data_IF_798145135864
#
_entry.id   IF_798145135864
#
_cell.length_a   1.000
_cell.length_b   1.000
_cell.length_c   1.000
_cell.angle_alpha   90.00
_cell.angle_beta   90.00
_cell.angle_gamma   90.00
#
_symmetry.space_group_name_H-M   'P 1'
#
loop_
_entity.id
_entity.type
_entity.pdbx_description
1 polymer ?
#
# COMPACT_ATOMS: atom_id res chain seq x y z
N UNK A 1 25.24 37.05 -64.17
CA UNK A 1 25.38 36.07 -62.57
C UNK A 1 24.60 35.76 -61.73
N UNK A 2 23.42 37.06 -61.56
CA UNK A 2 22.04 36.39 -61.04
C UNK A 2 21.38 35.56 -60.85
N UNK A 3 20.90 35.27 -62.05
CA UNK A 3 20.48 34.23 -62.99
C UNK A 3 20.69 32.67 -62.50
N UNK A 4 22.48 32.38 -62.46
CA UNK A 4 22.53 31.16 -62.45
C UNK A 4 22.61 30.98 -60.98
N UNK A 5 22.48 31.61 -60.25
CA UNK A 5 21.94 31.77 -58.57
C UNK A 5 20.49 31.00 -57.88
N UNK A 6 19.73 31.97 -58.82
CA UNK A 6 18.29 31.47 -58.49
C UNK A 6 18.04 30.14 -59.01
N UNK A 7 18.66 29.44 -60.66
CA UNK A 7 18.88 27.82 -60.90
C UNK A 7 19.22 26.89 -59.99
N UNK A 8 20.59 27.46 -59.32
CA UNK A 8 20.88 26.72 -58.62
C UNK A 8 20.48 26.43 -57.24
N UNK A 9 19.76 27.13 -56.70
CA UNK A 9 18.64 27.35 -55.52
C UNK A 9 17.53 26.41 -55.30
N UNK A 10 16.96 27.03 -57.05
CA UNK A 10 15.74 25.72 -57.07
C UNK A 10 16.13 24.20 -56.93
N UNK A 11 17.12 24.21 -57.77
CA UNK A 11 17.25 22.95 -57.82
C UNK A 11 17.10 22.19 -56.55
N UNK A 12 18.28 22.55 -55.20
CA UNK A 12 18.66 22.76 -54.16
C UNK A 12 17.24 22.55 -53.64
N UNK A 13 16.67 23.53 -53.78
CA UNK A 13 14.89 23.31 -52.95
C UNK A 13 14.70 21.78 -53.68
N UNK A 14 14.40 21.70 -55.11
CA UNK A 14 13.95 20.53 -55.17
C UNK A 14 13.94 18.74 -54.76
N UNK A 15 15.51 18.92 -54.58
CA UNK A 15 15.91 18.02 -54.57
C UNK A 15 15.85 18.11 -52.60
N UNK A 16 16.27 18.89 -51.65
CA UNK A 16 15.50 18.73 -50.07
C UNK A 16 14.14 18.09 -50.85
N UNK A 17 13.17 19.18 -51.04
CA UNK A 17 11.95 18.42 -51.02
C UNK A 17 11.64 16.84 -51.56
N UNK A 18 12.47 16.58 -52.75
CA UNK A 18 12.33 15.05 -52.99
C UNK A 18 12.31 13.93 -52.27
N UNK A 19 13.52 14.81 -51.31
CA UNK A 19 14.71 13.71 -50.29
C UNK A 19 13.33 13.81 -49.11
N UNK A 20 12.82 14.51 -48.48
CA UNK A 20 11.83 14.69 -47.48
C UNK A 20 10.49 13.74 -47.91
N UNK A 21 9.97 14.11 -49.20
CA UNK A 21 8.84 13.47 -49.16
C UNK A 21 9.03 11.71 -49.62
N UNK A 22 10.08 11.45 -50.20
CA UNK A 22 11.05 10.17 -50.23
C UNK A 22 10.95 9.36 -48.73
N UNK A 23 11.57 10.14 -48.44
CA UNK A 23 11.46 9.88 -46.28
C UNK A 23 10.22 9.28 -45.90
N UNK A 24 9.18 10.61 -46.08
CA UNK A 24 7.71 10.41 -45.88
C UNK A 24 7.19 9.15 -45.95
N UNK A 25 7.73 9.01 -47.27
CA UNK A 25 7.29 7.60 -48.11
C UNK A 25 7.69 6.39 -47.37
N UNK A 26 8.47 6.43 -47.28
CA UNK A 26 9.56 5.11 -46.70
C UNK A 26 8.93 5.10 -45.24
N UNK A 27 8.61 6.18 -44.24
CA UNK A 27 8.26 6.26 -43.27
C UNK A 27 6.80 6.01 -43.21
N UNK A 28 6.28 6.14 -43.83
CA UNK A 28 4.74 5.74 -44.30
C UNK A 28 4.81 4.05 -44.40
N UNK A 29 5.24 4.15 -45.24
CA UNK A 29 5.47 1.93 -45.65
C UNK A 29 6.50 1.31 -44.69
N UNK A 30 7.58 1.72 -43.97
CA UNK A 30 7.40 1.01 -42.45
C UNK A 30 6.49 1.11 -41.64
N UNK A 31 5.72 1.88 -40.96
CA UNK A 31 4.28 2.06 -40.19
C UNK A 31 3.21 1.09 -40.89
N UNK A 32 3.52 1.12 -41.98
CA UNK A 32 2.35 -0.13 -42.57
C UNK A 32 2.43 -1.53 -42.67
N UNK A 33 4.53 -1.48 -42.33
CA UNK A 33 4.95 -2.90 -42.12
C UNK A 33 4.53 -3.95 -41.07
N UNK A 34 4.35 -5.03 -41.52
CA UNK A 34 3.78 -6.00 -40.42
C UNK A 34 4.89 -5.92 -39.31
N UNK A 35 5.96 -5.79 -38.94
CA UNK A 35 7.50 -5.41 -38.26
C UNK A 35 7.27 -4.57 -37.35
N UNK A 36 6.53 -3.20 -38.09
CA UNK A 36 6.20 -1.99 -37.21
C UNK A 36 4.50 -2.75 -36.24
N UNK A 37 3.65 -2.85 -36.88
CA UNK A 37 2.56 -3.56 -36.12
C UNK A 37 2.95 -3.98 -34.93
N UNK A 38 3.62 -5.43 -35.19
CA UNK A 38 4.15 -6.24 -34.49
C UNK A 38 4.99 -5.44 -32.97
N UNK A 39 5.88 -4.92 -33.18
CA UNK A 39 6.42 -4.10 -32.84
C UNK A 39 5.69 -3.29 -31.36
N UNK A 40 4.69 -2.07 -32.08
CA UNK A 40 3.18 -2.10 -31.45
C UNK A 40 2.77 -2.77 -30.67
N UNK A 41 1.94 -3.71 -30.99
CA UNK A 41 1.43 -4.69 -30.86
C UNK A 41 2.22 -4.93 -29.06
N UNK A 42 3.58 -5.99 -29.33
CA UNK A 42 4.18 -5.81 -28.27
C UNK A 42 4.26 -4.82 -27.08
N UNK A 43 4.64 -3.78 -27.67
CA UNK A 43 4.98 -2.50 -26.32
C UNK A 43 3.47 -2.21 -25.79
N UNK A 44 2.57 -2.70 -26.28
CA UNK A 44 0.89 -2.22 -25.67
C UNK A 44 0.87 -3.14 -24.91
N UNK A 45 0.95 -4.75 -25.33
CA UNK A 45 0.76 -5.61 -24.56
C UNK A 45 1.52 -5.43 -23.13
N UNK A 46 2.45 -5.01 -23.13
CA UNK A 46 3.70 -4.88 -21.74
C UNK A 46 3.32 -3.76 -21.41
N UNK A 47 2.55 -2.85 -22.16
CA UNK A 47 2.12 -1.46 -20.98
C UNK A 47 0.89 -1.80 -20.25
N UNK A 48 -0.07 -2.72 -21.12
CA UNK A 48 -1.36 -2.92 -20.75
C UNK A 48 -1.04 -3.86 -19.13
N UNK A 49 0.20 -4.60 -19.68
CA UNK A 49 -0.02 -5.60 -18.93
C UNK A 49 1.08 -5.30 -17.35
N UNK A 50 1.73 -4.17 -17.88
CA UNK A 50 2.56 -3.71 -16.38
C UNK A 50 0.81 -2.54 -15.30
N UNK A 51 0.24 -1.79 -16.49
CA UNK A 51 -1.25 -1.36 -15.94
C UNK A 51 -1.73 -1.71 -14.91
N UNK A 52 -1.90 -3.22 -15.29
CA UNK A 52 -2.55 -4.34 -14.64
C UNK A 52 -2.19 -4.85 -13.57
N UNK A 53 -0.85 -4.90 -13.47
CA UNK A 53 0.01 -4.94 -12.30
C UNK A 53 -0.39 -4.03 -11.25
N UNK A 54 -0.17 -2.82 -11.33
CA UNK A 54 -0.39 -1.58 -10.59
C UNK A 54 -1.61 -1.60 -10.05
N UNK A 55 -2.79 -1.64 -11.29
CA UNK A 55 -4.42 -1.71 -11.26
C UNK A 55 -4.63 -2.66 -9.88
N UNK A 56 -4.16 -3.87 -9.82
CA UNK A 56 -4.13 -5.00 -8.67
C UNK A 56 -3.67 -4.99 -7.70
N UNK A 57 -2.53 -4.31 -7.71
CA UNK A 57 -2.00 -3.98 -6.17
C UNK A 57 -2.40 -2.74 -5.17
N UNK A 58 -3.35 -2.16 -6.31
CA UNK A 58 -4.03 -0.68 -5.90
C UNK A 58 -5.47 -1.33 -5.41
N UNK A 59 -6.23 -2.47 -6.16
CA UNK A 59 -7.17 -3.11 -5.53
C UNK A 59 -7.16 -4.03 -4.30
N UNK A 60 -5.82 -4.76 -4.31
CA UNK A 60 -5.58 -5.14 -3.11
C UNK A 60 -5.37 -4.55 -1.79
N UNK A 61 -4.59 -3.10 -2.43
CA UNK A 61 -4.38 -2.39 -0.80
C UNK A 61 -5.90 -2.17 -0.35
N UNK A 62 -6.69 -1.65 -1.49
CA UNK A 62 -8.28 -0.82 -0.79
C UNK A 62 -8.98 -2.16 -0.42
N UNK A 63 -9.09 -3.47 -0.66
CA UNK A 63 -9.53 -4.38 -0.28
C UNK A 63 -9.24 -4.65 1.10
N UNK A 64 -7.83 -4.23 1.55
CA UNK A 64 -7.49 -4.37 2.86
C UNK A 64 -7.77 -2.90 3.90
N UNK A 65 -7.96 -1.94 3.06
CA UNK A 65 -8.20 -0.92 3.93
C UNK A 65 -10.02 -1.22 4.38
N UNK A 66 -10.52 -1.54 3.54
CA UNK A 66 -12.17 -1.98 3.30
C UNK A 66 -12.25 -2.82 4.59
N UNK A 67 -11.65 -4.54 4.27
CA UNK A 67 -11.97 -5.51 5.08
C UNK A 67 -11.38 -4.92 7.00
N UNK A 68 -10.33 -4.01 6.96
CA UNK A 68 -10.12 -3.46 8.34
C UNK A 68 -10.75 -2.71 9.06
N UNK A 69 -11.87 -1.60 7.82
CA UNK A 69 -12.97 -0.88 8.22
C UNK A 69 -14.30 -1.45 8.45
N UNK A 70 -14.40 -2.87 8.05
CA UNK A 70 -15.55 -3.67 8.14
C UNK A 70 -15.15 -4.10 9.33
N UNK A 71 -14.08 -5.06 9.59
CA UNK A 71 -13.66 -5.58 11.00
C UNK A 71 -14.00 -4.49 12.17
N UNK A 72 -13.61 -3.38 12.03
CA UNK A 72 -13.85 -2.59 13.42
C UNK A 72 -15.54 -1.75 13.67
N UNK A 73 -16.02 -2.12 11.82
CA UNK A 73 -17.48 -1.54 12.66
C UNK A 73 -18.48 -3.40 12.92
N UNK A 74 -17.96 -4.53 12.72
CA UNK A 74 -18.51 -5.10 12.96
C UNK A 74 -18.33 -5.64 14.85
N UNK A 75 -17.10 -5.09 14.76
CA UNK A 75 -17.00 -5.10 16.78
C UNK A 75 -17.51 -3.95 17.46
N UNK A 76 -17.36 -2.57 16.93
CA UNK A 76 -18.17 -2.08 17.14
C UNK A 76 -19.71 -2.42 17.74
N UNK A 77 -20.52 -2.56 16.32
CA UNK A 77 -22.13 -2.93 16.32
C UNK A 77 -21.87 -3.85 17.42
N UNK A 78 -20.88 -4.40 17.27
CA UNK A 78 -21.55 -5.90 18.48
C UNK A 78 -21.11 -5.50 19.97
N UNK A 79 -20.32 -4.78 19.99
CA UNK A 79 -19.77 -4.61 21.21
C UNK A 79 -21.04 -3.23 21.84
N UNK A 80 -21.46 -2.28 21.09
CA UNK A 80 -22.86 -1.85 21.32
C UNK A 80 -23.98 -2.51 21.59
N UNK A 81 -24.18 -3.42 20.83
CA UNK A 81 -25.13 -5.02 21.65
C UNK A 81 -25.32 -5.24 22.51
N UNK A 82 -24.07 -5.72 23.24
CA UNK A 82 -23.86 -5.74 24.61
C UNK A 82 -23.70 -5.38 24.96
N UNK A 83 -23.62 -3.34 25.51
CA UNK A 83 -23.56 -2.58 26.57
C UNK A 83 -24.89 -2.09 26.67
N UNK A 84 -25.87 -2.67 25.30
CA UNK A 84 -27.13 -2.31 25.43
C UNK A 84 -27.92 -3.18 26.18
N UNK A 85 -27.50 -4.56 25.95
CA UNK A 85 -27.87 -5.40 27.04
C UNK A 85 -27.80 -5.29 28.90
N UNK A 86 -26.72 -4.21 29.21
CA UNK A 86 -26.59 -4.18 30.39
C UNK A 86 -27.69 -3.44 31.17
N UNK A 87 -28.90 -3.75 32.10
CA UNK A 87 -29.48 -2.59 32.70
C UNK A 87 -28.70 -1.66 33.47
N UNK A 88 -29.62 -0.75 33.74
CA UNK A 88 -28.92 0.35 34.45
C UNK A 88 -29.16 0.61 36.02
N UNK A 89 -29.34 -0.72 36.38
CA UNK A 89 -30.05 -1.51 37.71
C UNK A 89 -28.53 -1.79 38.34
N UNK A 90 -27.57 -2.58 37.37
CA UNK A 90 -25.97 -2.56 37.71
C UNK A 90 -25.10 -1.06 38.34
N UNK A 91 -25.90 0.42 37.95
CA UNK A 91 -25.50 1.31 38.62
C UNK A 91 -25.41 1.55 39.93
N UNK A 92 -26.45 0.71 40.69
CA UNK A 92 -26.66 0.65 42.13
C UNK A 92 -25.37 -0.21 43.08
N UNK A 93 -24.56 -0.80 42.68
CA UNK A 93 -23.58 -1.16 43.03
C UNK A 93 -21.86 -0.10 43.42
N UNK A 94 -22.61 0.84 42.72
CA UNK A 94 -21.26 2.05 43.14
C UNK A 94 -21.91 3.06 43.89
N UNK A 95 -21.11 3.89 44.56
CA UNK A 95 -21.44 4.39 45.87
C UNK A 95 -21.75 5.83 45.25
N UNK A 96 -23.34 6.32 45.88
CA UNK A 96 -23.54 7.88 45.88
C UNK A 96 -24.65 7.71 44.86
N UNK A 97 -24.76 6.59 44.03
CA UNK A 97 -25.99 5.95 43.64
C UNK A 97 -26.75 5.18 43.73
N UNK A 98 -28.21 5.52 44.26
CA UNK A 98 -29.04 4.93 44.87
C UNK A 98 -30.46 4.47 44.04
N UNK A 99 -31.34 3.51 44.29
CA UNK A 99 -32.55 3.02 43.74
C UNK A 99 -33.28 4.66 42.88
N UNK A 100 -33.30 5.56 43.77
CA UNK A 100 -33.87 7.00 43.76
C UNK A 100 -33.32 7.88 42.96
N UNK A 101 -32.23 7.17 42.06
CA UNK A 101 -31.25 7.54 41.40
C UNK A 101 -31.42 6.86 39.65
N UNK A 102 -31.52 5.80 40.26
CA UNK A 102 -32.00 4.44 39.29
C UNK A 102 -33.26 4.69 38.31
N UNK A 103 -33.70 4.88 39.42
CA UNK A 103 -35.72 5.18 39.06
C UNK A 103 -35.76 6.27 38.00
N UNK A 104 -35.20 7.25 38.40
CA UNK A 104 -35.19 8.67 37.71
C UNK A 104 -34.32 8.61 36.12
N UNK A 105 -33.67 7.54 36.09
CA UNK A 105 -32.83 7.42 35.00
C UNK A 105 -33.73 6.96 33.71
N UNK A 106 -34.76 5.56 34.65
CA UNK A 106 -35.72 4.73 33.78
C UNK A 106 -36.66 5.89 33.61
N UNK A 107 -36.99 6.66 34.46
CA UNK A 107 -38.40 7.45 33.67
C UNK A 107 -37.97 8.43 32.64
N UNK A 108 -36.89 8.55 32.97
CA UNK A 108 -36.31 9.60 31.67
C UNK A 108 -36.09 8.57 30.10
N UNK A 109 -36.53 7.05 30.33
CA UNK A 109 -36.17 6.37 29.18
C UNK A 109 -34.64 5.96 28.95
N UNK A 110 -33.48 6.00 30.24
CA UNK A 110 -32.29 5.53 30.12
C UNK A 110 -32.40 4.51 31.23
N UNK A 111 -32.58 3.24 30.33
CA UNK A 111 -32.78 2.15 30.54
C UNK A 111 -31.67 1.31 30.44
N UNK A 112 -30.43 1.78 30.04
CA UNK A 112 -29.57 0.68 29.56
C UNK A 112 -28.42 1.84 29.37
N UNK A 113 -27.42 0.98 29.54
CA UNK A 113 -25.97 1.22 29.46
C UNK A 113 -25.62 2.04 27.92
N UNK A 114 -25.86 1.79 27.25
CA UNK A 114 -26.04 2.01 25.76
C UNK A 114 -26.36 3.96 25.91
N UNK A 115 -27.89 3.88 26.09
CA UNK A 115 -28.59 5.05 25.82
C UNK A 115 -27.66 5.99 26.93
N UNK A 116 -27.22 5.50 28.09
CA UNK A 116 -26.49 6.73 29.01
C UNK A 116 -25.68 6.67 28.55
N UNK A 117 -24.42 6.25 27.59
CA UNK A 117 -23.27 6.50 27.08
C UNK A 117 -23.50 7.55 26.44
N UNK A 118 -24.44 7.50 25.18
CA UNK A 118 -24.83 8.29 24.10
C UNK A 118 -25.63 9.92 24.47
N UNK A 119 -26.55 9.29 25.51
CA UNK A 119 -27.44 10.33 25.99
C UNK A 119 -27.05 11.33 26.78
N UNK A 120 -27.36 12.32 27.09
CA UNK A 120 -27.47 13.99 27.36
C UNK A 120 -28.38 13.59 28.84
N UNK A 121 -27.24 13.26 30.08
CA UNK A 121 -27.70 12.74 31.28
C UNK A 121 -28.48 14.55 31.66
N UNK A 122 -28.76 15.41 31.32
CA UNK A 122 -29.19 16.51 31.38
C UNK A 122 -30.81 16.47 31.81
N UNK A 123 -31.48 15.59 30.98
CA UNK A 123 -32.94 15.16 30.71
C UNK A 123 -33.68 14.63 32.13
N UNK A 124 -32.00 13.99 32.54
CA UNK A 124 -32.77 13.55 34.39
C UNK A 124 -32.52 14.61 35.65
N UNK A 125 -32.54 15.20 35.28
CA UNK A 125 -32.84 16.43 36.75
C UNK A 125 -31.72 16.23 37.74
N UNK A 126 -30.71 15.41 37.11
CA UNK A 126 -29.55 15.39 38.11
C UNK A 126 -28.85 15.96 38.91
N UNK A 127 -28.62 16.67 39.89
CA UNK A 127 -27.65 17.50 40.19
C UNK A 127 -26.35 17.21 40.07
N UNK A 128 -25.70 18.21 40.22
CA UNK A 128 -23.98 17.77 39.32
C UNK A 128 -23.46 17.12 40.32
N UNK A 129 -23.42 16.79 41.29
CA UNK A 129 -22.70 15.75 41.73
C UNK A 129 -23.05 14.28 41.29
N UNK A 130 -24.47 14.43 41.64
CA UNK A 130 -25.05 12.98 40.97
C UNK A 130 -24.78 13.01 39.45
N UNK A 131 -24.56 13.81 38.73
CA UNK A 131 -24.37 13.15 37.54
C UNK A 131 -22.87 12.89 36.74
N UNK A 132 -21.98 13.82 37.83
CA UNK A 132 -20.38 13.37 38.01
C UNK A 132 -20.24 11.56 38.42
N UNK A 133 -21.08 11.43 39.60
CA UNK A 133 -20.77 9.85 40.07
C UNK A 133 -21.52 9.23 39.05
N UNK A 134 -22.38 9.46 38.03
CA UNK A 134 -22.90 8.36 37.02
C UNK A 134 -22.04 8.39 36.47
N UNK A 135 -21.92 9.55 35.58
CA UNK A 135 -20.74 9.47 34.36
C UNK A 135 -19.14 8.52 35.57
N UNK A 136 -18.99 8.66 35.69
CA UNK A 136 -17.58 7.68 36.37
C UNK A 136 -18.12 6.23 36.62
N UNK A 137 -19.18 5.74 37.15
CA UNK A 137 -19.73 4.62 37.31
C UNK A 137 -19.85 4.21 35.85
N UNK A 138 -20.63 4.86 34.97
CA UNK A 138 -21.25 4.55 33.54
C UNK A 138 -19.69 4.11 32.92
N UNK A 139 -18.47 4.97 33.18
CA UNK A 139 -17.05 4.65 32.45
C UNK A 139 -16.54 3.40 32.84
N UNK A 140 -16.82 3.49 34.27
CA UNK A 140 -15.69 2.05 34.68
C UNK A 140 -16.62 0.61 34.37
N UNK A 141 -18.27 0.92 34.12
CA UNK A 141 -18.62 -0.10 34.12
C UNK A 141 -18.21 -0.43 32.49
N UNK A 142 -18.50 0.57 31.76
CA UNK A 142 -18.30 0.29 29.93
C UNK A 142 -16.91 -0.25 29.75
N UNK A 143 -15.65 -0.35 30.88
CA UNK A 143 -14.64 -0.63 31.02
C UNK A 143 -14.30 -1.77 31.39
N UNK A 144 -15.33 -2.19 32.13
CA UNK A 144 -15.35 -3.69 32.75
C UNK A 144 -15.82 -4.48 31.46
N UNK A 145 -16.91 -4.12 31.03
CA UNK A 145 -17.75 -4.72 29.62
C UNK A 145 -16.63 -4.72 28.40
N UNK A 146 -15.98 -4.28 28.62
CA UNK A 146 -14.93 -3.68 27.19
C UNK A 146 -13.86 -5.17 27.55
N UNK A 147 -13.15 -5.50 28.50
CA UNK A 147 -12.71 -5.87 29.16
C UNK A 147 -13.27 -7.52 28.91
N UNK A 148 -14.82 -7.70 29.54
CA UNK A 148 -15.13 -9.16 29.65
C UNK A 148 -15.73 -9.53 27.61
N UNK A 149 -15.62 -8.56 27.18
CA UNK A 149 -16.02 -8.71 25.50
C UNK A 149 -15.01 -8.97 25.00
N UNK A 150 -13.38 -8.38 25.04
CA UNK A 150 -12.27 -8.45 24.18
C UNK A 150 -11.67 -9.78 25.39
N UNK A 151 -12.06 -10.55 26.10
CA UNK A 151 -11.30 -11.69 26.80
C UNK A 151 -12.80 -12.79 25.91
N UNK A 152 -14.10 -12.31 25.10
CA UNK A 152 -14.81 -13.54 24.57
C UNK A 152 -15.53 -14.32 25.76
N UNK A 153 -15.67 -13.81 26.81
CA UNK A 153 -16.79 -13.73 28.35
C UNK A 153 -18.41 -13.53 28.26
N UNK A 154 -18.75 -13.53 26.85
CA UNK A 154 -19.74 -12.72 26.87
C UNK A 154 -20.83 -13.31 25.50
N UNK A 155 -21.66 -13.96 25.15
CA UNK A 155 -22.40 -14.19 23.95
C UNK A 155 -22.22 -14.05 22.37
N UNK A 156 -22.57 -11.75 22.89
CA UNK A 156 -22.12 -11.62 21.60
C UNK A 156 -20.83 -11.58 20.90
N UNK A 157 -19.66 -11.27 22.08
CA UNK A 157 -18.15 -11.59 21.57
C UNK A 157 -17.37 -13.39 20.67
N UNK A 158 -19.14 -14.00 20.91
CA UNK A 158 -18.72 -15.47 20.27
C UNK A 158 -19.17 -15.19 19.20
N UNK A 159 -20.21 -15.24 19.03
CA UNK A 159 -21.45 -14.23 17.67
C UNK A 159 -20.00 -13.36 16.68
N UNK A 160 -19.60 -12.57 17.30
CA UNK A 160 -18.65 -11.46 16.61
C UNK A 160 -18.02 -12.54 16.14
N UNK A 161 -17.02 -13.32 16.75
CA UNK A 161 -15.66 -13.82 16.14
C UNK A 161 -16.55 -14.63 14.42
N UNK A 162 -17.52 -15.67 15.05
CA UNK A 162 -17.97 -16.40 14.44
C UNK A 162 -18.58 -15.47 12.80
N UNK A 163 -19.09 -14.12 12.85
CA UNK A 163 -19.27 -13.49 12.05
C UNK A 163 -17.75 -12.94 11.44
N UNK A 164 -16.72 -12.50 11.88
CA UNK A 164 -15.41 -12.39 11.59
C UNK A 164 -14.44 -13.37 10.80
N UNK A 165 -15.13 -14.84 11.37
CA UNK A 165 -14.58 -16.11 10.41
C UNK A 165 -14.89 -15.94 9.15
N UNK A 166 -16.29 -15.87 8.99
CA UNK A 166 -17.25 -15.80 7.88
C UNK A 166 -16.62 -14.61 7.21
N UNK A 167 -16.55 -13.44 7.60
CA UNK A 167 -15.89 -12.35 6.88
C UNK A 167 -14.46 -12.40 6.18
N UNK A 168 -13.56 -13.08 7.12
CA UNK A 168 -12.23 -13.26 6.90
C UNK A 168 -12.45 -14.86 5.74
N UNK A 169 -13.24 -15.75 5.78
CA UNK A 169 -13.27 -16.53 4.94
C UNK A 169 -13.18 -15.90 3.65
N UNK A 170 -14.34 -15.00 3.45
CA UNK A 170 -14.84 -14.45 1.70
C UNK A 170 -13.50 -13.48 1.19
N UNK A 171 -13.22 -12.48 2.35
CA UNK A 171 -11.64 -11.83 1.89
C UNK A 171 -10.76 -12.59 1.58
N UNK A 172 -10.61 -13.81 2.36
CA UNK A 172 -9.43 -14.88 1.79
C UNK A 172 -9.67 -15.55 0.47
N UNK A 173 -10.43 -15.84 0.08
CA UNK A 173 -10.85 -16.53 -1.38
C UNK A 173 -10.84 -14.98 -2.31
N UNK A 174 -11.36 -13.71 -2.18
CA UNK A 174 -10.96 -12.64 -3.05
C UNK A 174 -9.61 -12.26 -3.21
N UNK A 175 -8.77 -12.33 -2.19
CA UNK A 175 -7.37 -11.56 -2.26
C UNK A 175 -6.54 -12.95 -2.50
N UNK A 176 -6.81 -14.43 -2.07
CA UNK A 176 -5.75 -15.28 -2.88
C UNK A 176 -6.09 -15.41 -4.26
N UNK A 177 -7.27 -15.18 -5.00
CA UNK A 177 -7.55 -14.55 -6.72
C UNK A 177 -6.99 -13.73 -7.14
N UNK A 178 -6.42 -13.08 -6.34
CA UNK A 178 -6.36 -11.37 -6.91
C UNK A 178 -4.83 -11.60 -6.71
N UNK A 179 -4.26 -11.82 -5.99
CA UNK A 179 -2.72 -12.29 -6.05
C UNK A 179 -2.51 -13.30 -7.18
N UNK A 180 -3.30 -14.48 -7.55
CA UNK A 180 -2.84 -14.98 -8.19
C UNK A 180 -2.86 -14.39 -10.16
N UNK A 181 -4.06 -13.59 -9.92
CA UNK A 181 -3.70 -12.52 -11.20
C UNK A 181 -2.83 -11.67 -11.10
N UNK A 182 -2.47 -11.22 -10.10
CA UNK A 182 -0.81 -10.63 -9.96
C UNK A 182 0.21 -11.20 -10.39
N UNK A 183 0.59 -12.44 -10.14
CA UNK A 183 1.75 -12.90 -10.03
C UNK A 183 1.41 -14.08 -11.63
N UNK A 184 0.24 -14.00 -12.53
CA UNK A 184 0.19 -14.44 -13.44
C UNK A 184 0.67 -13.32 -14.35
N UNK A 185 0.34 -12.18 -14.21
CA UNK A 185 0.65 -10.83 -15.05
C UNK A 185 2.48 -10.37 -14.26
N UNK A 186 2.88 -10.59 -13.62
CA UNK A 186 4.35 -10.38 -13.47
C UNK A 186 4.87 -12.00 -14.49
N UNK A 187 4.88 -12.98 -13.93
CA UNK A 187 5.19 -13.90 -15.02
C UNK A 187 4.64 -13.80 -16.44
N UNK A 188 3.76 -12.94 -16.92
CA UNK A 188 3.84 -12.73 -18.75
C UNK A 188 5.09 -11.23 -18.47
N UNK A 189 4.98 -10.30 -17.51
CA UNK A 189 6.03 -9.31 -17.73
C UNK A 189 7.61 -9.86 -18.41
N UNK A 190 7.59 -10.74 -17.82
CA UNK A 190 8.83 -11.85 -17.72
C UNK A 190 8.87 -12.60 -19.27
N UNK A 191 8.12 -13.39 -19.84
CA UNK A 191 8.01 -13.64 -20.66
C UNK A 191 7.92 -12.48 -21.85
N UNK A 192 7.60 -11.86 -21.63
CA UNK A 192 7.24 -10.80 -22.70
C UNK A 192 8.84 -9.55 -22.87
N UNK A 193 9.38 -9.53 -21.70
CA UNK A 193 10.65 -9.13 -22.14
C UNK A 193 11.51 -9.38 -23.44
N UNK A 194 12.02 -10.63 -23.36
CA UNK A 194 12.35 -10.99 -24.49
C UNK A 194 12.37 -10.33 -25.72
N UNK A 195 10.73 -10.36 -26.00
CA UNK A 195 9.30 -9.59 -27.04
C UNK A 195 10.10 -8.46 -27.57
N UNK A 196 9.90 -7.60 -26.04
CA UNK A 196 9.85 -5.87 -25.88
C UNK A 196 11.55 -5.77 -26.68
N UNK A 197 12.92 -6.47 -26.52
CA UNK A 197 14.51 -6.19 -26.72
C UNK A 197 14.35 -6.13 -27.95
N UNK A 198 13.44 -7.18 -28.50
CA UNK A 198 13.57 -7.72 -29.76
C UNK A 198 12.71 -6.40 -30.90
N UNK A 199 11.97 -5.92 -30.02
CA UNK A 199 11.13 -4.84 -30.59
C UNK A 199 11.58 -3.79 -30.38
N UNK A 200 12.68 -3.37 -29.81
CA UNK A 200 13.73 -2.28 -29.75
C UNK A 200 14.78 -2.43 -30.66
N UNK A 201 15.11 -3.51 -30.52
CA UNK A 201 16.17 -3.52 -32.18
C UNK A 201 15.97 -3.19 -33.38
N UNK A 202 14.52 -3.59 -33.45
CA UNK A 202 13.24 -3.28 -34.44
C UNK A 202 13.59 -1.65 -35.15
N UNK A 203 14.42 -1.23 -35.87
CA UNK A 203 14.43 0.28 -36.08
C UNK A 203 14.31 0.61 -37.34
N UNK A 204 14.09 1.75 -37.27
CA UNK A 204 13.51 2.19 -38.64
C UNK A 204 15.05 2.22 -39.78
N UNK A 205 16.54 2.41 -39.58
CA UNK A 205 17.35 2.43 -39.87
C UNK A 205 17.41 0.33 -40.08
N UNK A 206 17.44 -0.14 -39.66
CA UNK A 206 17.46 -1.69 -39.66
C UNK A 206 16.38 -2.42 -40.68
N UNK A 207 15.32 -1.49 -40.29
CA UNK A 207 14.25 -2.01 -41.54
C UNK A 207 14.73 -1.56 -43.08
N UNK A 208 15.31 -0.26 -43.11
CA UNK A 208 15.82 -0.28 -44.48
C UNK A 208 17.24 -0.92 -45.03
N UNK A 209 18.30 -1.68 -43.96
CA UNK A 209 19.23 -2.07 -44.33
C UNK A 209 18.87 -3.37 -44.50
N UNK A 210 17.86 -3.86 -43.51
CA UNK A 210 17.19 -5.27 -43.69
C UNK A 210 16.85 -5.91 -45.17
N UNK A 211 18.17 -6.62 -45.88
CA UNK A 211 18.12 -7.15 -46.69
C UNK A 211 17.02 -8.69 -46.82
N UNK A 212 16.24 -9.19 -48.23
CA UNK A 212 15.35 -9.83 -47.96
C UNK A 212 15.17 -11.42 -46.78
N UNK A 213 17.09 -11.66 -46.98
CA UNK A 213 16.72 -12.70 -45.31
C UNK A 213 16.71 -12.46 -44.27
N UNK A 214 15.64 -11.49 -43.48
CA UNK A 214 15.16 -11.14 -42.50
C UNK A 214 14.95 -12.59 -41.42
N UNK A 215 16.02 -13.34 -40.95
CA UNK A 215 15.74 -14.28 -39.90
C UNK A 215 14.46 -14.15 -38.98
N UNK A 216 14.01 -13.05 -39.04
CA UNK A 216 13.03 -12.38 -37.67
C UNK A 216 11.50 -13.20 -38.26
N UNK A 217 11.26 -13.63 -39.55
CA UNK A 217 9.98 -13.06 -40.14
C UNK A 217 8.98 -14.37 -39.34
N UNK A 218 10.11 -15.65 -38.55
CA UNK A 218 8.81 -16.47 -37.73
C UNK A 218 8.11 -15.65 -36.38
N UNK A 219 9.40 -15.15 -36.10
CA UNK A 219 8.68 -14.33 -34.55
C UNK A 219 7.55 -13.05 -34.80
N UNK A 220 7.94 -12.46 -36.40
CA UNK A 220 6.77 -11.76 -36.48
C UNK A 220 5.60 -12.13 -37.28
N UNK A 221 5.59 -13.42 -36.82
CA UNK A 221 4.66 -13.98 -37.37
C UNK A 221 3.53 -14.86 -36.41
N UNK A 222 4.39 -15.38 -34.96
CA UNK A 222 4.35 -15.63 -33.93
C UNK A 222 3.26 -14.86 -32.98
N UNK A 223 1.98 -15.88 -32.86
CA UNK A 223 1.06 -15.11 -32.03
C UNK A 223 1.30 -14.20 -30.70
N UNK A 224 0.92 -13.30 -30.04
CA UNK A 224 1.39 -12.83 -28.71
C UNK A 224 0.82 -13.57 -27.77
N UNK A 225 1.19 -13.52 -26.53
CA UNK A 225 0.89 -14.77 -25.87
C UNK A 225 -1.03 -13.52 -25.40
N UNK A 226 -1.54 -14.27 -25.11
CA UNK A 226 -3.06 -13.87 -24.82
C UNK A 226 -3.37 -13.44 -23.22
N UNK A 227 -2.81 -12.51 -22.69
CA UNK A 227 -2.63 -12.10 -21.08
C UNK A 227 -4.51 -12.62 -20.65
N UNK A 228 -5.31 -12.22 -21.28
CA UNK A 228 -6.74 -12.93 -20.22
C UNK A 228 -6.95 -13.99 -20.07
N UNK A 229 -6.45 -14.52 -21.41
CA UNK A 229 -6.69 -16.06 -21.14
C UNK A 229 -5.63 -16.68 -19.80
N UNK A 230 -4.53 -16.17 -19.90
CA UNK A 230 -4.03 -16.85 -18.79
C UNK A 230 -4.14 -16.03 -17.18
N UNK A 231 -4.45 -15.09 -17.58
CA UNK A 231 -5.13 -14.52 -16.26
C UNK A 231 -6.08 -15.68 -15.43
N UNK A 232 -7.21 -15.70 -16.39
CA UNK A 232 -8.53 -16.51 -16.17
C UNK A 232 -8.02 -18.04 -15.49
N UNK A 233 -7.09 -18.31 -16.64
CA UNK A 233 -6.50 -19.91 -15.86
C UNK A 233 -5.63 -19.90 -14.57
N UNK A 234 -4.79 -19.19 -14.49
CA UNK A 234 -4.50 -18.44 -12.87
C UNK A 234 -5.42 -18.67 -11.90
N UNK A 235 -6.86 -17.39 -11.97
CA UNK A 235 -7.83 -17.21 -11.46
C UNK A 235 -8.28 -18.62 -10.93
N UNK A 236 -8.72 -19.47 -11.88
CA UNK A 236 -8.99 -20.92 -11.81
C UNK A 236 -8.57 -22.11 -10.81
N UNK A 237 -7.87 -21.77 -11.38
CA UNK A 237 -6.45 -22.64 -10.70
C UNK A 237 -6.29 -22.49 -9.02
N UNK A 238 -6.37 -20.81 -9.18
CA UNK A 238 -6.12 -20.51 -7.38
C UNK A 238 -7.70 -20.56 -6.73
N UNK A 239 -8.66 -20.28 -7.35
CA UNK A 239 -10.53 -20.86 -6.98
C UNK A 239 -10.16 -22.30 -6.55
N UNK A 240 -9.50 -23.75 -7.32
CA UNK A 240 -9.34 -24.64 -6.98
C UNK A 240 -8.73 -24.73 -6.32
N UNK A 241 -7.77 -24.10 -5.80
CA UNK A 241 -6.60 -24.68 -4.86
C UNK A 241 -7.13 -23.86 -3.71
N UNK A 242 -8.04 -22.97 -3.49
CA UNK A 242 -8.39 -22.53 -2.30
C UNK A 242 -9.42 -23.51 -1.68
N UNK A 243 -10.14 -23.65 -2.62
CA UNK A 243 -11.59 -24.62 -2.27
C UNK A 243 -11.17 -25.69 -1.53
N UNK A 244 -9.93 -26.77 -2.23
CA UNK A 244 -9.41 -27.85 -1.62
C UNK A 244 -8.36 -27.80 -0.55
N UNK A 245 -8.26 -26.69 -0.21
CA UNK A 245 -7.65 -26.53 0.91
C UNK A 245 -8.64 -25.74 1.95
N UNK A 246 -9.55 -25.31 1.83
CA UNK A 246 -10.67 -25.01 2.97
C UNK A 246 -11.48 -26.75 3.34
N UNK A 247 -11.98 -27.15 2.17
CA UNK A 247 -12.57 -28.82 2.34
C UNK A 247 -11.60 -29.73 3.28
N UNK A 248 -10.17 -29.40 3.02
CA UNK A 248 -9.08 -30.66 3.86
C UNK A 248 -8.85 -30.10 5.07
N UNK A 249 -9.45 -28.42 5.58
CA UNK A 249 -9.47 -28.35 7.07
C UNK A 249 -10.46 -29.52 7.60
N UNK A 250 -9.53 -30.83 8.34
CA UNK A 250 -10.27 -31.45 9.24
C UNK A 250 -11.48 -30.55 10.38
N UNK A 251 -12.45 -30.95 9.95
CA UNK A 251 -13.65 -30.62 10.73
C UNK A 251 -13.80 -31.82 11.87
N UNK A 252 -13.01 -30.94 12.83
CA UNK A 252 -12.42 -31.87 14.09
C UNK A 252 -13.69 -32.57 14.67
N UNK A 253 -13.90 -33.94 14.05
CA UNK A 253 -15.58 -34.44 14.77
C UNK A 253 -15.38 -34.29 16.13
N UNK A 254 -16.10 -33.36 16.66
CA UNK A 254 -16.25 -33.12 18.36
C UNK A 254 -15.41 -33.86 18.90
N UNK A 255 -14.42 -33.42 19.41
CA UNK A 255 -13.42 -33.81 20.85
C UNK A 255 -14.38 -33.21 21.40
N UNK A 256 -15.60 -34.20 21.91
CA UNK A 256 -16.42 -34.06 22.97
C UNK A 256 -15.33 -33.85 24.42
N UNK A 257 -15.33 -32.11 24.87
CA UNK A 257 -14.60 -31.78 26.15
C UNK A 257 -14.81 -32.61 27.02
N UNK A 258 -13.52 -34.16 27.43
CA UNK A 258 -13.85 -34.18 28.49
C UNK A 258 -13.94 -33.39 29.85
N UNK A 259 -14.83 -33.82 30.95
CA UNK A 259 -14.76 -32.76 31.98
C UNK A 259 -14.17 -32.26 32.69
N UNK A 260 -12.90 -31.72 32.59
CA UNK A 260 -11.56 -31.38 33.48
C UNK A 260 -11.91 -30.10 33.47
N UNK A 261 -12.71 -29.80 34.38
CA UNK A 261 -12.37 -28.23 34.49
C UNK A 261 -10.95 -27.54 35.27
N UNK A 262 -10.55 -27.32 35.00
CA UNK A 262 -9.29 -26.01 34.44
C UNK A 262 -8.41 -25.57 33.18
N UNK A 263 -8.48 -26.17 31.74
CA UNK A 263 -7.38 -25.35 31.37
C UNK A 263 -8.36 -24.90 29.42
N UNK A 264 -9.36 -24.17 29.48
CA UNK A 264 -10.54 -24.12 28.62
C UNK A 264 -10.36 -22.30 28.35
N UNK A 265 -9.05 -21.49 27.80
CA UNK A 265 -9.41 -20.27 27.72
C UNK A 265 -7.77 -19.34 26.78
N UNK A 266 -7.41 -20.71 25.93
CA UNK A 266 -6.35 -20.35 25.31
C UNK A 266 -6.29 -20.70 23.53
N UNK A 267 -7.78 -22.02 23.55
CA UNK A 267 -6.98 -22.40 21.87
C UNK A 267 -8.00 -21.62 20.85
N UNK A 268 -9.21 -20.99 21.38
CA UNK A 268 -9.88 -20.42 20.44
C UNK A 268 -9.07 -19.10 19.56
N UNK A 269 -8.56 -18.49 20.68
CA UNK A 269 -7.47 -17.36 20.20
C UNK A 269 -6.99 -17.45 19.15
N UNK A 270 -5.98 -18.37 18.92
CA UNK A 270 -4.94 -18.92 18.16
C UNK A 270 -5.28 -19.26 16.56
N UNK A 271 -6.78 -19.18 16.36
CA UNK A 271 -7.24 -19.70 14.89
C UNK A 271 -7.71 -19.03 13.70
N UNK A 272 -8.33 -17.70 15.21
CA UNK A 272 -7.86 -16.37 13.72
C UNK A 272 -7.33 -15.37 13.63
N UNK A 273 -6.27 -15.38 14.45
CA UNK A 273 -4.77 -14.79 14.60
C UNK A 273 -4.05 -15.45 13.24
N UNK A 274 -4.12 -16.72 12.91
CA UNK A 274 -3.26 -17.27 11.66
C UNK A 274 -3.52 -16.80 10.31
N UNK A 275 -5.05 -16.57 10.19
CA UNK A 275 -5.42 -16.10 8.97
C UNK A 275 -5.49 -14.09 8.40
N UNK A 276 -5.35 -13.59 9.41
CA UNK A 276 -4.71 -12.06 9.22
C UNK A 276 -3.18 -12.02 9.23
N UNK A 277 -2.48 -12.83 10.13
CA UNK A 277 -1.39 -12.57 9.80
C UNK A 277 -0.46 -13.41 8.61
N UNK A 278 -1.76 -14.36 8.23
CA UNK A 278 -1.07 -14.60 6.72
C UNK A 278 -1.03 -13.69 6.02
N UNK A 279 -2.41 -12.99 5.67
CA UNK A 279 -2.08 -11.75 5.22
C UNK A 279 -1.06 -10.80 5.27
N UNK A 280 -0.57 -10.21 6.15
CA UNK A 280 0.37 -9.36 7.14
C UNK A 280 1.64 -9.62 6.38
N UNK A 281 1.86 -10.83 7.09
CA UNK A 281 2.92 -11.62 6.33
C UNK A 281 3.35 -11.73 4.75
N UNK A 282 2.44 -11.83 4.27
CA UNK A 282 2.44 -12.33 2.78
C UNK A 282 2.31 -10.82 2.15
N UNK A 283 1.68 -10.07 2.44
CA UNK A 283 1.66 -8.39 2.28
C UNK A 283 3.34 -8.15 2.20
N UNK A 284 3.79 -8.15 4.42
CA UNK A 284 4.96 -7.86 4.58
C UNK A 284 6.18 -8.97 3.81
N UNK A 285 6.42 -10.60 3.55
CA UNK A 285 7.13 -11.18 2.39
C UNK A 285 6.96 -10.58 0.91
N UNK A 286 6.08 -10.39 0.51
CA UNK A 286 6.40 -9.94 -1.01
C UNK A 286 7.08 -8.57 -1.37
N UNK A 287 7.13 -7.48 -0.04
CA UNK A 287 7.72 -6.56 -0.08
C UNK A 287 9.51 -6.84 0.25
N UNK A 288 9.46 -8.12 0.39
CA UNK A 288 11.07 -8.01 1.04
C UNK A 288 11.74 -9.45 0.13
N UNK A 289 10.75 -10.41 -0.66
CA UNK A 289 11.18 -11.34 -1.11
C UNK A 289 11.50 -10.88 -2.76
N UNK A 290 11.34 -9.29 -2.95
CA UNK A 290 11.56 -8.87 -4.63
C UNK A 290 13.00 -8.54 -4.03
N UNK A 291 14.15 -8.68 -3.43
CA UNK A 291 15.01 -8.17 -3.22
C UNK A 291 16.11 -9.73 -3.01
N UNK A 292 15.77 -10.67 -2.92
CA UNK A 292 16.70 -11.58 -2.59
C UNK A 292 15.92 -13.04 -3.26
N UNK A 293 15.60 -13.37 -4.82
CA UNK A 293 15.02 -14.33 -4.77
C UNK A 293 16.42 -15.04 -5.88
N UNK A 294 17.24 -16.25 -5.67
CA UNK A 294 17.65 -16.73 -6.33
C UNK A 294 16.94 -17.34 -7.84
N UNK A 295 17.63 -17.32 -8.50
CA UNK A 295 16.91 -17.40 -9.79
C UNK A 295 17.26 -19.11 -9.95
N UNK A 296 16.37 -20.10 -10.38
CA UNK A 296 16.47 -21.70 -10.99
C UNK A 296 17.56 -21.52 -12.06
N UNK A 297 18.84 -22.33 -11.79
CA UNK A 297 19.58 -22.70 -12.62
C UNK A 297 19.09 -23.61 -13.43
N UNK A 298 19.96 -23.06 -14.50
CA UNK A 298 19.22 -23.85 -16.00
C UNK A 298 20.30 -24.92 -16.19
N UNK A 299 20.11 -26.76 -16.17
CA UNK A 299 21.20 -27.30 -15.75
C UNK A 299 21.90 -27.73 -16.99
N UNK A 300 23.84 -27.84 -17.45
CA UNK A 300 24.02 -28.82 -18.10
C UNK A 300 25.63 -29.33 -17.84
N UNK A 301 25.67 -30.35 -17.88
CA UNK A 301 26.70 -30.97 -16.64
C UNK A 301 28.18 -30.93 -17.53
N UNK A 302 29.50 -31.28 -16.56
CA UNK A 302 30.82 -31.15 -16.80
C UNK A 302 31.94 -31.62 -17.21
N UNK A 303 32.43 -31.93 -17.34
CA UNK A 303 33.59 -31.09 -16.72
C UNK A 303 34.87 -30.86 -17.42
N UNK A 304 35.52 -29.67 -16.49
CA UNK A 304 37.26 -30.61 -16.74
C UNK A 304 37.90 -29.16 -15.22
N UNK A 305 38.20 -29.76 -14.34
CA UNK A 305 38.80 -29.18 -13.25
C UNK A 305 40.04 -28.61 -13.38
N UNK A 306 40.26 -27.39 -12.99
CA UNK A 306 41.67 -27.34 -12.07
C UNK A 306 41.05 -26.06 -10.90
N UNK A 307 41.61 -26.99 -9.75
CA UNK A 307 41.94 -26.16 -8.15
C UNK A 307 42.93 -25.24 -8.22
N UNK A 308 42.77 -23.89 -7.23
CA UNK A 308 43.61 -23.17 -6.64
C UNK A 308 43.09 -22.01 -5.78
N UNK A 309 42.97 -22.35 -4.40
CA UNK A 309 43.67 -21.72 -3.35
C UNK A 309 42.74 -20.42 -3.41
N UNK A 310 41.54 -20.28 -2.42
CA UNK A 310 41.60 -19.21 -1.18
C UNK A 310 41.91 -17.77 -0.81
N UNK A 311 41.36 -17.10 -0.24
CA UNK A 311 41.49 -16.10 0.65
C UNK A 311 41.91 -14.88 0.39
N UNK A 312 41.38 -13.66 0.02
CA UNK A 312 41.24 -12.32 0.08
C UNK A 312 40.43 -11.64 -0.61
N UNK A 313 39.03 -11.11 -0.84
CA UNK A 313 38.60 -10.27 -1.85
C UNK A 313 37.05 -10.07 -1.14
N UNK A 314 37.14 -9.85 0.15
CA UNK A 314 35.91 -9.17 0.93
C UNK A 314 36.03 -7.98 1.52
N UNK A 315 36.46 -6.86 0.86
CA UNK A 315 36.42 -5.67 1.47
C UNK A 315 36.71 -3.96 0.27
N UNK A 316 36.46 -4.15 -0.87
CA UNK A 316 36.83 -3.30 -2.16
C UNK A 316 35.55 -2.86 -3.45
N UNK A 317 34.59 -3.46 -3.53
CA UNK A 317 33.77 -3.06 -4.50
C UNK A 317 32.32 -2.06 -3.86
N UNK A 318 32.56 -1.16 -3.00
CA UNK A 318 31.39 -0.36 -2.36
C UNK A 318 30.96 1.31 -3.43
N UNK A 319 32.34 1.54 -3.94
CA UNK A 319 32.83 2.69 -4.85
C UNK A 319 32.42 2.86 -6.21
N UNK A 320 30.96 1.85 -6.88
CA UNK A 320 30.54 2.02 -8.48
C UNK A 320 30.01 3.56 -7.98
N UNK A 321 30.18 4.88 -8.31
CA UNK A 321 29.80 6.08 -8.41
C UNK A 321 28.14 5.35 -8.54
N UNK A 322 27.19 5.77 -7.76
CA UNK A 322 25.70 5.88 -7.92
C UNK A 322 25.21 6.23 -8.60
N UNK A 323 24.75 6.23 -9.70
CA UNK A 323 23.90 6.50 -10.97
C UNK A 323 23.10 7.70 -10.39
N UNK A 324 23.50 9.05 -10.86
CA UNK A 324 22.82 10.37 -10.33
C UNK A 324 21.14 10.08 -10.16
N UNK A 325 20.89 9.89 -8.99
CA UNK A 325 19.47 10.03 -8.73
C UNK A 325 18.76 10.53 -9.29
N UNK A 326 17.62 9.49 -10.35
CA UNK A 326 16.55 10.27 -11.46
C UNK A 326 15.95 11.92 -10.92
N UNK A 327 15.87 12.49 -11.18
CA UNK A 327 14.95 13.73 -10.46
C UNK A 327 13.53 13.31 -9.85
N UNK A 328 13.05 12.43 -10.70
CA UNK A 328 11.50 12.27 -10.07
C UNK A 328 11.67 10.93 -8.70
N UNK A 329 13.18 10.22 -8.91
CA UNK A 329 13.25 9.84 -7.47
C UNK A 329 13.41 10.77 -6.11
N UNK A 330 14.23 12.36 -6.55
CA UNK A 330 14.20 13.03 -5.18
C UNK A 330 13.03 13.53 -5.15
N UNK A 331 12.38 13.65 -6.31
CA UNK A 331 11.00 14.26 -6.00
C UNK A 331 10.21 14.08 -5.29
N UNK A 332 10.18 12.30 -5.74
CA UNK A 332 9.57 11.30 -4.99
C UNK A 332 9.85 11.42 -3.19
N UNK A 333 11.48 11.19 -2.83
CA UNK A 333 11.83 11.07 -1.62
C UNK A 333 11.54 12.64 -0.78
N UNK A 334 11.02 13.92 -1.35
CA UNK A 334 10.33 14.95 -0.66
C UNK A 334 8.75 15.25 -0.43
N UNK A 335 8.11 13.67 -1.39
CA UNK A 335 6.58 13.59 -1.23
C UNK A 335 6.30 14.72 -1.75
N UNK A 336 6.95 15.02 -3.03
CA UNK A 336 5.86 16.14 -4.04
C UNK A 336 5.60 15.43 -5.25
N UNK A 337 4.40 15.79 -5.61
CA UNK A 337 3.67 15.22 -6.54
C UNK A 337 4.74 15.72 -8.36
N UNK A 338 5.01 14.63 -8.86
CA UNK A 338 5.73 14.88 -10.01
C UNK A 338 5.01 15.92 -11.01
N UNK A 339 3.58 15.79 -10.69
CA UNK A 339 3.06 16.71 -11.58
C UNK A 339 2.94 18.15 -11.51
N UNK A 340 3.63 18.38 -10.46
CA UNK A 340 3.54 19.86 -9.68
C UNK A 340 4.83 20.67 -10.63
N UNK A 341 4.16 21.57 -10.71
CA UNK A 341 6.08 22.31 -11.47
C UNK A 341 6.78 22.98 -10.31
N UNK A 342 8.09 22.02 -10.53
CA UNK A 342 8.98 22.56 -9.32
C UNK A 342 8.99 23.41 -9.21
N UNK A 343 9.01 24.02 -7.88
CA UNK A 343 10.06 25.67 -7.85
C UNK A 343 10.36 25.37 -6.41
N UNK A 344 11.91 26.36 -6.22
CA UNK A 344 12.68 26.55 -5.15
C UNK A 344 11.78 26.38 -4.08
N UNK A 345 10.84 27.46 -4.03
CA UNK A 345 9.89 27.42 -2.76
C UNK A 345 9.25 26.53 -2.39
N UNK A 346 8.70 25.64 -3.18
CA UNK A 346 7.97 24.58 -2.93
C UNK A 346 8.76 23.70 -2.90
N UNK A 347 10.45 23.76 -2.69
CA UNK A 347 10.98 22.23 -2.24
C UNK A 347 11.64 22.88 -0.57
N UNK A 348 11.94 23.85 -0.39
CA UNK A 348 11.88 24.71 0.79
C UNK A 348 10.72 24.18 1.82
N UNK A 349 9.74 24.52 1.32
CA UNK A 349 7.86 24.84 2.25
C UNK A 349 8.09 23.15 2.36
N UNK A 350 8.51 22.15 1.33
CA UNK A 350 8.03 20.75 1.75
C UNK A 350 9.39 20.22 2.10
N UNK A 351 10.43 20.20 2.28
CA UNK A 351 11.67 19.71 3.21
C UNK A 351 11.41 20.60 4.48
N UNK A 352 11.03 21.46 4.76
CA UNK A 352 10.47 22.00 6.52
C UNK A 352 9.29 21.11 6.88
N UNK A 353 7.97 21.44 5.93
CA UNK A 353 6.69 20.17 6.44
C UNK A 353 7.51 18.47 6.81
N UNK A 354 8.55 17.89 6.11
CA UNK A 354 8.98 16.83 6.18
C UNK A 354 10.12 16.67 7.57
N UNK A 355 10.83 18.04 7.85
CA UNK A 355 12.11 18.06 9.20
C UNK A 355 10.75 17.91 10.29
N UNK A 356 9.42 19.10 10.63
CA UNK A 356 8.68 18.58 11.26
C UNK A 356 8.02 17.34 11.31
N UNK A 357 7.31 16.81 10.35
CA UNK A 357 6.82 15.43 10.75
C UNK A 357 7.74 14.93 11.00
N UNK A 358 9.15 14.10 10.67
CA UNK A 358 10.14 13.42 11.06
C UNK A 358 10.79 14.14 12.52
N UNK A 359 10.54 14.80 13.02
CA UNK A 359 11.16 14.86 14.45
C UNK A 359 11.65 13.70 15.05
N UNK A 360 12.55 13.87 15.84
CA UNK A 360 12.81 12.24 16.53
C UNK A 360 12.52 12.04 17.88
N UNK A 361 11.74 13.46 18.39
CA UNK A 361 11.34 13.76 19.96
C UNK A 361 9.96 13.09 19.56
N UNK A 362 9.47 13.23 18.43
CA UNK A 362 7.73 12.55 18.51
C UNK A 362 7.56 11.24 18.65
N UNK A 363 9.08 10.55 17.80
CA UNK A 363 9.16 9.00 17.85
C UNK A 363 9.56 8.33 19.40
N UNK A 364 10.15 9.36 20.34
CA UNK A 364 10.95 8.58 21.37
C UNK A 364 10.11 7.59 22.16
N UNK A 365 8.43 8.17 22.32
CA UNK A 365 7.49 7.33 22.76
C UNK A 365 7.19 6.16 21.85
N UNK A 366 7.57 5.71 20.64
CA UNK A 366 7.12 5.02 20.08
C UNK A 366 7.78 3.70 19.84
N UNK A 367 9.43 4.24 20.27
CA UNK A 367 10.70 2.83 20.08
C UNK A 367 11.83 3.59 19.53
N UNK A 368 12.92 3.07 19.45
CA UNK A 368 14.18 3.31 18.90
C UNK A 368 14.27 3.08 17.16
N UNK A 369 13.61 2.01 16.67
CA UNK A 369 13.24 1.60 15.16
C UNK A 369 12.90 2.84 14.66
N UNK A 370 11.24 3.46 15.17
CA UNK A 370 10.67 4.58 14.80
C UNK A 370 11.90 6.03 14.49
N UNK A 371 12.90 6.00 15.76
CA UNK A 371 13.62 7.03 15.91
C UNK A 371 14.52 6.88 15.16
N UNK A 372 15.52 5.86 14.28
CA UNK A 372 15.90 5.34 13.03
C UNK A 372 15.59 5.87 12.03
N UNK A 373 14.22 5.20 11.40
CA UNK A 373 13.90 5.22 10.61
C UNK A 373 13.33 6.88 10.14
N UNK A 374 12.81 7.69 10.85
CA UNK A 374 12.40 9.20 10.98
C UNK A 374 13.96 9.67 11.01
N UNK A 375 14.76 9.23 11.50
CA UNK A 375 16.26 9.77 11.08
C UNK A 375 17.05 9.39 10.10
N UNK A 376 16.96 8.34 9.14
CA UNK A 376 17.04 7.92 7.82
C UNK A 376 16.48 8.86 6.76
N UNK A 377 14.54 9.16 7.04
CA UNK A 377 14.36 9.87 6.28
C UNK A 377 14.30 11.49 6.23
N UNK A 378 14.69 12.07 7.65
CA UNK A 378 15.48 13.15 6.97
C UNK A 378 16.71 13.56 6.44
N UNK A 379 17.56 12.52 6.67
CA UNK A 379 18.96 12.46 6.13
C UNK A 379 18.35 12.57 4.83
N UNK A 380 17.63 11.58 4.62
CA UNK A 380 17.41 11.86 2.73
C UNK A 380 16.54 12.61 1.95
N UNK A 381 16.07 13.35 3.29
CA UNK A 381 14.77 14.10 2.70
C UNK A 381 15.85 15.76 2.58
N UNK A 382 17.12 15.90 3.24
CA UNK A 382 17.95 16.77 3.15
C UNK A 382 18.87 17.17 2.05
N UNK A 383 19.40 15.96 1.64
CA UNK A 383 20.16 14.60 0.43
C UNK A 383 19.73 15.47 -0.89
N UNK A 384 18.16 14.98 -0.44
CA UNK A 384 16.92 15.23 -1.77
C UNK A 384 16.83 16.83 -1.85
N UNK A 385 16.89 17.07 -0.96
CA UNK A 385 16.33 18.64 -1.02
C UNK A 385 17.58 19.52 -1.73
N UNK A 386 18.78 19.61 -0.88
CA UNK A 386 20.07 19.98 -1.52
C UNK A 386 19.82 19.79 -3.15
N UNK A 387 20.37 18.70 -3.52
CA UNK A 387 20.09 18.27 -5.15
C UNK A 387 19.13 18.73 -5.68
N UNK A 388 18.19 19.19 -5.64
CA UNK A 388 17.36 19.67 -6.24
C UNK A 388 17.14 21.15 -6.45
N UNK A 389 17.92 21.68 -5.12
CA UNK A 389 17.50 22.91 -4.58
C UNK A 389 19.17 23.61 -5.62
N UNK A 390 20.45 23.19 -5.97
CA UNK A 390 21.30 23.10 -6.43
C UNK A 390 21.38 23.23 -7.83
N UNK A 391 20.43 22.88 -8.74
CA UNK A 391 19.70 22.47 -9.96
C UNK A 391 18.81 24.43 -10.08
N UNK A 392 18.62 25.33 -9.11
CA UNK A 392 17.98 26.59 -9.25
C UNK A 392 19.28 27.83 -8.46
N UNK A 393 20.28 27.18 -8.36
CA UNK A 393 21.34 28.10 -8.09
C UNK A 393 21.38 28.63 -6.71
N UNK A 394 20.08 27.77 -5.33
CA UNK A 394 19.92 28.25 -4.14
C UNK A 394 20.55 27.02 -3.68
N UNK A 395 20.79 27.58 -2.04
CA UNK A 395 21.63 26.90 -1.01
C UNK A 395 20.22 26.32 -0.28
N UNK A 396 20.55 24.93 0.62
CA UNK A 396 19.34 25.00 1.61
C UNK A 396 19.73 25.34 2.55
N UNK A 397 18.75 26.27 3.15
CA UNK A 397 19.25 27.31 4.22
C UNK A 397 19.20 26.15 5.33
N UNK A 398 19.90 25.95 6.26
CA UNK A 398 19.80 25.66 7.31
C UNK A 398 18.75 25.91 8.42
N UNK A 399 18.12 25.14 8.83
CA UNK A 399 16.60 26.06 9.60
C UNK A 399 17.88 26.57 10.40
N UNK A 400 17.01 27.39 10.65
CA UNK A 400 17.43 28.20 11.53
C UNK A 400 16.80 28.32 13.28
N UNK A 401 17.43 28.46 14.08
CA UNK A 401 17.45 27.95 15.42
C UNK A 401 15.83 28.64 15.84
N UNK A 402 14.95 27.26 15.98
CA UNK A 402 13.29 27.66 15.84
C UNK A 402 13.60 28.99 16.49
N UNK A 403 12.44 29.56 15.84
CA UNK A 403 12.05 30.89 16.31
C UNK A 403 11.38 30.66 17.39
N UNK A 404 11.99 31.30 19.08
CA UNK A 404 11.17 31.11 20.13
C UNK A 404 9.90 31.36 19.87
N UNK A 405 8.99 30.20 20.41
CA UNK A 405 7.35 30.17 20.36
C UNK A 405 7.31 31.45 20.30
N UNK A 406 6.78 32.30 19.48
CA UNK A 406 6.45 33.23 19.78
C UNK A 406 5.30 33.13 20.74
N UNK A 407 5.20 33.75 22.03
CA UNK A 407 4.42 33.72 23.23
C UNK A 407 2.98 34.14 22.27
N UNK A 408 2.27 33.09 23.20
CA UNK A 408 0.97 33.09 22.67
C UNK A 408 0.42 34.44 22.70
N UNK A 409 0.03 35.22 21.41
CA UNK A 409 -0.11 36.59 21.17
C UNK A 409 -1.54 36.55 21.91
N UNK A 410 -1.28 37.10 22.82
CA UNK A 410 -2.31 38.04 24.04
C UNK A 410 -3.35 38.50 23.48
N UNK A 411 -4.42 37.65 23.14
CA UNK A 411 -5.73 38.67 21.94
C UNK A 411 -6.67 38.52 23.59
N UNK A 412 -6.42 39.91 23.77
CA UNK A 412 -7.54 40.27 24.68
C UNK A 412 -9.04 40.15 24.91
N UNK A 413 -9.45 39.98 23.71
CA UNK A 413 -10.77 39.76 22.97
C UNK A 413 -11.15 38.70 22.86
N UNK A 414 -9.98 37.49 22.90
CA UNK A 414 -10.50 35.83 23.40
C UNK A 414 -10.53 35.70 24.41
N UNK A 415 -9.79 36.70 25.50
CA UNK A 415 -9.49 36.24 26.58
C UNK A 415 -10.77 36.81 27.49
N UNK A 416 -11.45 37.98 26.89
CA UNK A 416 -12.65 38.49 27.79
C UNK A 416 -14.18 37.31 27.18
N UNK A 417 -13.75 36.46 26.03
CA UNK A 417 -14.76 35.79 25.58
C UNK A 417 -14.61 34.83 26.14
N UNK A 418 -13.31 34.00 26.51
CA UNK A 418 -13.24 32.47 27.11
C UNK A 418 -12.94 32.98 28.64
N UNK A 419 -13.01 33.54 29.63
CA UNK A 419 -13.18 33.99 30.81
C UNK A 419 -11.84 32.99 31.67
N UNK A 420 -10.83 33.79 31.01
CA UNK A 420 -10.12 33.00 31.86
C UNK A 420 -8.69 34.00 32.54
#
# INVERSE_FOLDING_TARGET
MAWLGYLVGGLIGLLILWFVVRTIRLLIRYRLSPAWKWREDVFRLGAAVRQGIEAERQALGQAGLQAAAQDQALRQEAFNGFIAGISVDQLDAYPGIGPATIARLRDTGLSDLALLRGGSLRAASLGAKRTRDVTNAVRDLVRQAQGRFNAGACPEAQALNERLDHAHASIGDKSFRALARLRAREEMLEELRPLEETAQQLTFSEYLLSSKKDRRLPLLNAPLPDVEARIRAADEAAKTRYTSRTADVPQHPDVVPESGASALHTATSARSAAGADLFRDAMHKQGRALEKAPLPAVSKSPPLSVAATDASRQHLNDHKPRAEANRAELVAILEIDASMMLTADLIRRQYNLMMERYEAEKFKATGPEFVALATQKRTAALAAATRLLEEFGEKVEAPGPAAAPQGLRHNPDLDAMFGV
#
